data_IF_804444617199
#
_entry.id   IF_804444617199
#
_cell.length_a   1.000
_cell.length_b   1.000
_cell.length_c   1.000
_cell.angle_alpha   90.00
_cell.angle_beta   90.00
_cell.angle_gamma   90.00
#
_symmetry.space_group_name_H-M   'P 1'
#
loop_
_entity.id
_entity.type
_entity.pdbx_description
1 polymer ?
#
# COMPACT_ATOMS: atom_id res chain seq x y z
N UNK A 1 43.24 -14.80 -15.59
CA UNK A 1 43.59 -13.28 -14.90
C UNK A 1 42.50 -12.60 -15.89
N UNK A 2 42.75 -12.20 -16.82
CA UNK A 2 42.00 -11.14 -17.54
C UNK A 2 40.63 -11.29 -17.84
N UNK A 3 39.90 -12.63 -17.75
CA UNK A 3 38.91 -12.26 -17.70
C UNK A 3 37.76 -11.91 -16.22
N UNK A 4 38.69 -12.49 -14.87
CA UNK A 4 38.26 -11.99 -13.71
C UNK A 4 38.11 -10.10 -13.70
N UNK A 5 39.48 -9.50 -13.99
CA UNK A 5 39.34 -7.85 -13.95
C UNK A 5 38.27 -7.48 -14.90
N UNK A 6 38.01 -8.11 -16.21
CA UNK A 6 36.92 -7.49 -17.00
C UNK A 6 35.55 -7.78 -16.36
N UNK A 7 35.64 -8.69 -15.43
CA UNK A 7 34.24 -8.90 -14.67
C UNK A 7 34.34 -7.62 -13.63
N UNK A 8 35.01 -7.20 -13.08
CA UNK A 8 35.69 -6.44 -11.87
C UNK A 8 35.52 -4.77 -12.80
N UNK A 9 35.59 -4.46 -13.52
CA UNK A 9 35.49 -3.54 -14.08
C UNK A 9 34.35 -3.37 -14.67
N UNK A 10 33.52 -4.19 -15.06
CA UNK A 10 32.45 -3.96 -15.45
C UNK A 10 31.54 -3.81 -14.02
N UNK A 11 31.72 -4.61 -12.90
CA UNK A 11 30.62 -4.22 -11.89
C UNK A 11 31.32 -2.77 -11.08
N UNK A 12 32.49 -2.36 -11.47
CA UNK A 12 32.76 -0.63 -10.85
C UNK A 12 32.02 0.36 -11.96
N UNK A 13 32.10 0.10 -13.17
CA UNK A 13 31.04 0.80 -14.14
C UNK A 13 30.17 0.82 -14.02
N UNK A 14 29.29 0.11 -13.55
CA UNK A 14 27.63 -0.10 -13.46
C UNK A 14 27.55 0.70 -12.12
N UNK A 15 28.46 0.71 -11.22
CA UNK A 15 28.56 2.00 -9.56
C UNK A 15 28.70 3.38 -9.80
N UNK A 16 29.27 3.28 -10.92
CA UNK A 16 29.68 4.72 -11.57
C UNK A 16 28.16 5.44 -12.30
N UNK A 17 27.77 4.39 -13.03
CA UNK A 17 26.58 4.35 -14.00
C UNK A 17 25.28 5.59 -13.70
N UNK A 18 25.15 5.70 -11.93
CA UNK A 18 24.30 6.11 -11.55
C UNK A 18 23.74 7.05 -10.59
N UNK A 19 22.95 8.45 -10.65
CA UNK A 19 22.43 9.02 -9.37
C UNK A 19 21.10 8.06 -8.43
N UNK A 20 21.92 7.46 -7.53
CA UNK A 20 20.99 7.24 -5.76
C UNK A 20 20.52 8.56 -4.94
N UNK A 21 19.29 8.17 -4.71
CA UNK A 21 19.16 9.53 -4.16
C UNK A 21 18.92 9.20 -2.74
N UNK A 22 19.64 10.39 -2.14
CA UNK A 22 19.90 9.87 -0.43
C UNK A 22 18.54 10.59 -0.10
N UNK A 23 18.56 10.17 1.51
CA UNK A 23 17.56 10.16 2.21
C UNK A 23 17.19 11.57 2.77
N UNK A 24 17.77 12.46 2.35
CA UNK A 24 17.65 14.22 2.75
C UNK A 24 17.38 14.36 0.86
N UNK A 25 17.41 14.18 0.37
CA UNK A 25 16.98 14.55 -1.02
C UNK A 25 15.30 13.99 -1.18
N UNK A 26 15.07 12.89 -0.68
CA UNK A 26 13.54 11.94 -0.61
C UNK A 26 12.81 12.99 0.24
N UNK A 27 13.33 13.19 1.63
CA UNK A 27 12.81 13.72 2.45
C UNK A 27 12.35 15.24 2.64
N UNK A 28 13.84 16.31 1.98
CA UNK A 28 13.79 17.67 1.51
C UNK A 28 13.13 18.31 0.63
N UNK A 29 12.37 17.15 -0.27
CA UNK A 29 11.41 17.71 -1.24
C UNK A 29 10.08 17.59 -1.09
N UNK A 30 9.08 18.38 -1.56
CA UNK A 30 7.83 18.21 -1.63
C UNK A 30 7.42 18.29 -3.18
N UNK A 31 8.06 17.79 -4.11
CA UNK A 31 7.53 17.82 -5.05
C UNK A 31 7.18 16.60 -5.91
N UNK A 32 6.48 16.65 -6.75
CA UNK A 32 6.55 15.14 -7.05
C UNK A 32 7.74 14.48 -8.22
N UNK A 33 8.12 13.77 -8.16
CA UNK A 33 9.37 12.46 -9.13
C UNK A 33 8.64 12.40 -10.42
N UNK A 34 9.08 12.95 -11.49
CA UNK A 34 8.54 12.65 -12.98
C UNK A 34 9.71 12.39 -13.70
N UNK A 35 9.20 11.04 -14.22
CA UNK A 35 10.18 10.71 -15.56
C UNK A 35 9.36 10.89 -16.82
N UNK A 36 10.06 10.66 -18.11
CA UNK A 36 9.87 11.27 -19.18
C UNK A 36 10.08 9.22 -19.64
N UNK A 37 9.04 8.65 -20.38
CA UNK A 37 9.68 7.67 -20.93
C UNK A 37 9.89 7.70 -22.33
N UNK A 38 10.34 6.47 -23.22
CA UNK A 38 10.88 6.83 -24.56
C UNK A 38 9.68 7.05 -25.47
N UNK A 39 8.13 6.48 -25.19
CA UNK A 39 7.39 7.18 -25.81
C UNK A 39 7.08 8.83 -25.52
N UNK A 40 7.64 8.98 -24.69
CA UNK A 40 7.13 10.51 -24.35
C UNK A 40 5.91 10.89 -23.33
N UNK A 41 6.01 9.59 -22.40
CA UNK A 41 4.83 9.57 -21.82
C UNK A 41 5.16 9.66 -20.62
N UNK A 42 4.77 10.73 -19.63
CA UNK A 42 4.96 10.76 -17.96
C UNK A 42 4.81 9.65 -17.33
N UNK A 43 5.88 9.13 -16.50
CA UNK A 43 4.96 9.02 -15.09
C UNK A 43 5.60 9.05 -13.88
N UNK A 44 5.38 8.40 -12.68
CA UNK A 44 5.95 8.70 -11.34
C UNK A 44 7.18 8.40 -11.55
N UNK A 45 8.35 8.57 -11.24
CA UNK A 45 9.24 8.03 -10.72
C UNK A 45 9.21 7.25 -9.53
N UNK A 46 9.74 6.07 -9.63
CA UNK A 46 9.30 4.46 -8.50
C UNK A 46 10.71 3.89 -8.01
N UNK A 47 11.85 4.39 -9.08
CA UNK A 47 13.14 3.56 -8.29
C UNK A 47 13.57 4.48 -7.77
N UNK A 48 14.45 4.04 -6.51
CA UNK A 48 15.77 4.64 -5.89
C UNK A 48 17.13 5.12 -6.69
N UNK A 49 17.56 4.89 -7.88
CA UNK A 49 18.00 5.81 -8.62
C UNK A 49 17.77 5.62 -10.06
N UNK A 50 18.69 6.91 -10.58
CA UNK A 50 18.23 7.53 -11.93
C UNK A 50 19.78 7.14 -12.69
N UNK A 51 19.28 6.36 -13.75
CA UNK A 51 20.47 6.53 -15.02
C UNK A 51 21.28 7.36 -15.23
N UNK A 52 22.57 7.47 -15.17
CA UNK A 52 23.04 8.67 -16.41
C UNK A 52 22.40 9.25 -17.56
N UNK A 53 21.59 10.39 -17.82
CA UNK A 53 21.27 11.17 -18.80
C UNK A 53 19.65 10.96 -18.77
N UNK A 54 19.11 10.44 -17.67
CA UNK A 54 17.89 10.28 -17.14
C UNK A 54 17.61 11.73 -16.48
N UNK A 55 16.39 12.26 -17.29
CA UNK A 55 16.15 13.65 -16.42
C UNK A 55 14.54 13.57 -15.94
N UNK A 56 14.80 13.85 -14.75
CA UNK A 56 13.88 13.92 -13.63
C UNK A 56 12.80 15.07 -13.74
N UNK A 57 11.11 15.44 -14.29
CA UNK A 57 10.59 16.53 -14.16
C UNK A 57 9.85 16.86 -12.46
N UNK A 58 10.29 17.45 -11.72
CA UNK A 58 10.09 18.16 -10.52
C UNK A 58 8.98 18.86 -10.61
N UNK A 59 7.99 18.27 -10.43
CA UNK A 59 6.74 19.24 -11.23
C UNK A 59 6.21 19.30 -9.60
N UNK A 60 5.50 20.29 -9.40
CA UNK A 60 4.34 21.27 -8.49
C UNK A 60 2.76 21.98 -8.90
N UNK A 61 3.10 22.83 -10.20
CA UNK A 61 1.94 22.14 -10.59
C UNK A 61 2.00 23.10 -12.35
N UNK A 62 0.41 23.26 -12.91
CA UNK A 62 1.30 23.56 -14.56
C UNK A 62 2.16 24.77 -14.87
N UNK A 63 2.23 25.62 -14.21
CA UNK A 63 3.26 26.85 -14.52
C UNK A 63 4.62 26.46 -13.86
N UNK A 64 4.78 25.45 -12.83
CA UNK A 64 6.07 25.14 -11.95
C UNK A 64 6.30 23.46 -12.17
N UNK A 65 7.15 23.61 -13.15
CA UNK A 65 7.87 22.19 -13.50
C UNK A 65 9.49 22.92 -13.74
N UNK A 66 10.03 22.57 -12.86
CA UNK A 66 11.82 22.34 -13.02
C UNK A 66 12.75 20.96 -13.43
N UNK A 67 13.82 21.21 -13.76
CA UNK A 67 14.09 19.66 -14.22
C UNK A 67 15.37 19.17 -13.48
N UNK A 68 15.40 18.26 -12.81
CA UNK A 68 17.31 18.04 -13.06
C UNK A 68 17.72 16.64 -13.62
N UNK A 69 19.00 16.68 -13.85
CA UNK A 69 19.30 15.48 -14.47
C UNK A 69 20.33 14.69 -13.78
N UNK A 70 20.51 13.03 -14.30
CA UNK A 70 21.58 12.58 -13.89
C UNK A 70 22.57 12.98 -14.47
N UNK A 71 23.63 13.13 -14.31
CA UNK A 71 24.47 13.83 -14.84
C UNK A 71 26.44 12.31 -14.39
N UNK A 72 27.08 12.25 -15.93
CA UNK A 72 28.00 11.33 -15.31
C UNK A 72 29.28 12.30 -14.81
N UNK A 73 30.19 11.94 -13.87
CA UNK A 73 30.97 12.57 -13.08
C UNK A 73 31.96 11.25 -12.62
N UNK A 74 32.95 11.92 -11.37
CA UNK A 74 33.81 10.82 -10.55
C UNK A 74 32.72 10.25 -9.76
N UNK A 75 31.62 10.87 -9.16
CA UNK A 75 30.46 10.21 -8.91
C UNK A 75 29.30 11.14 -9.09
N UNK A 76 28.35 10.60 -9.92
CA UNK A 76 27.31 10.84 -11.45
C UNK A 76 26.07 11.03 -9.81
N UNK A 77 25.64 12.33 -10.30
CA UNK A 77 25.10 13.35 -9.21
C UNK A 77 23.87 14.37 -10.22
N UNK A 78 22.63 14.37 -9.40
CA UNK A 78 21.72 15.41 -9.74
C UNK A 78 22.16 16.94 -10.09
N UNK A 79 21.77 17.77 -11.49
CA UNK A 79 22.26 18.67 -11.48
C UNK A 79 20.72 19.04 -12.71
N UNK A 80 20.50 20.50 -11.94
CA UNK A 80 20.95 20.96 -10.39
C UNK A 80 20.57 19.98 -9.61
N UNK A 81 21.06 20.45 -8.47
CA UNK A 81 20.77 19.44 -7.07
C UNK A 81 19.63 19.24 -6.37
N UNK A 82 19.64 18.42 -6.02
CA UNK A 82 18.41 18.08 -5.15
C UNK A 82 18.68 18.29 -3.85
N UNK A 83 17.74 18.89 -3.08
CA UNK A 83 15.77 18.64 -2.32
C UNK A 83 15.77 20.04 -3.47
N UNK A 84 14.74 19.79 -4.45
CA UNK A 84 13.71 20.85 -4.57
C UNK A 84 12.49 21.59 -3.94
N UNK A 85 12.21 22.43 -3.74
CA UNK A 85 10.77 22.65 -2.74
C UNK A 85 9.95 23.65 -3.94
N UNK A 86 8.73 23.19 -3.81
CA UNK A 86 7.52 24.69 -4.35
C UNK A 86 6.76 24.93 -2.84
N UNK A 87 5.81 25.87 -3.12
CA UNK A 87 5.18 26.54 -1.99
C UNK A 87 4.19 25.68 -1.54
N UNK A 88 3.22 24.90 -1.99
CA UNK A 88 2.44 24.38 -2.05
C UNK A 88 2.67 23.27 -2.35
N UNK A 89 2.51 21.92 -1.74
CA UNK A 89 2.72 20.57 -2.02
C UNK A 89 1.82 19.98 -3.27
N UNK A 90 1.66 18.95 -4.21
CA UNK A 90 0.70 18.76 -4.34
C UNK A 90 -0.29 17.54 -3.82
N UNK A 91 -1.29 17.55 -4.02
CA UNK A 91 -2.13 16.76 -3.39
C UNK A 91 -2.57 15.08 -4.23
N UNK A 92 -2.07 13.95 -4.56
CA UNK A 92 -3.08 13.36 -4.86
C UNK A 92 -4.81 13.21 -4.78
N UNK A 93 -5.14 12.21 -6.04
CA UNK A 93 -6.30 12.63 -5.80
C UNK A 93 -7.21 11.17 -6.40
N UNK A 94 -8.04 11.02 -6.01
CA UNK A 94 -9.00 9.72 -6.30
C UNK A 94 -9.75 9.99 -7.26
N UNK A 95 -9.75 9.36 -8.26
CA UNK A 95 -10.51 8.89 -9.71
C UNK A 95 -11.14 7.93 -9.93
N UNK A 96 -12.64 7.64 -10.64
CA UNK A 96 -13.01 6.50 -11.46
C UNK A 96 -12.52 6.10 -12.45
N UNK A 97 -12.37 5.07 -12.73
CA UNK A 97 -11.91 4.65 -14.46
C UNK A 97 -12.18 3.37 -14.39
N UNK A 98 -12.60 3.28 -16.14
CA UNK A 98 -13.30 1.86 -16.27
C UNK A 98 -11.97 1.09 -16.44
N UNK A 99 -12.48 -0.14 -15.57
CA UNK A 99 -11.65 -1.19 -15.34
C UNK A 99 -12.71 -2.65 -15.03
N UNK A 100 -12.68 -3.33 -16.69
CA UNK A 100 -13.77 -4.90 -15.99
C UNK A 100 -13.50 -5.56 -14.92
N UNK A 101 -11.77 -5.22 -14.90
CA UNK A 101 -11.47 -6.59 -13.46
C UNK A 101 -12.33 -6.21 -12.14
N UNK A 102 -12.71 -5.28 -11.91
CA UNK A 102 -13.30 -4.62 -10.80
C UNK A 102 -14.61 -4.88 -10.81
N UNK A 103 -15.51 -5.81 -9.61
CA UNK A 103 -16.75 -5.66 -10.01
C UNK A 103 -17.81 -4.60 -9.70
N UNK A 104 -16.95 -3.69 -9.09
CA UNK A 104 -17.73 -2.38 -8.65
C UNK A 104 -17.07 -1.43 -9.14
N UNK A 105 -16.30 -0.31 -8.11
CA UNK A 105 -16.08 0.96 -9.29
C UNK A 105 -14.42 1.04 -9.17
N UNK A 106 -13.87 1.05 -9.88
CA UNK A 106 -12.81 1.19 -9.84
C UNK A 106 -11.96 2.43 -9.89
N UNK A 107 -11.39 2.91 -8.80
CA UNK A 107 -10.76 4.00 -8.87
C UNK A 107 -9.34 4.30 -8.75
N UNK A 108 -8.53 4.92 -9.61
CA UNK A 108 -7.53 5.45 -9.53
C UNK A 108 -6.68 6.40 -8.56
N UNK A 109 -5.64 6.52 -8.33
CA UNK A 109 -4.86 7.29 -7.03
C UNK A 109 -4.15 7.60 -7.75
N UNK A 110 -3.68 9.20 -7.77
CA UNK A 110 -2.49 9.50 -8.33
C UNK A 110 -2.32 11.00 -8.74
N UNK A 111 -1.61 11.24 -9.45
CA UNK A 111 -1.99 12.86 -9.84
C UNK A 111 -2.30 13.53 -11.12
N UNK A 112 -3.20 14.28 -11.03
CA UNK A 112 -3.54 15.04 -12.53
C UNK A 112 -2.45 16.25 -12.68
N UNK A 113 -1.79 15.46 -14.16
CA UNK A 113 -0.44 16.86 -14.12
C UNK A 113 -1.04 17.62 -15.67
N UNK A 114 -2.11 17.86 -15.57
CA UNK A 114 -2.66 18.30 -16.88
C UNK A 114 -2.72 17.88 -18.02
N UNK A 115 -2.80 18.73 -19.25
CA UNK A 115 -3.06 18.15 -20.71
C UNK A 115 -3.50 16.42 -20.62
N UNK A 116 -4.87 16.45 -19.87
CA UNK A 116 -5.00 14.98 -20.07
C UNK A 116 -4.35 13.63 -19.36
N UNK A 117 -2.89 13.75 -18.82
CA UNK A 117 -1.96 13.05 -18.55
C UNK A 117 -2.37 13.04 -16.49
N UNK A 118 -3.13 11.65 -16.58
CA UNK A 118 -2.77 11.10 -15.09
C UNK A 118 -1.89 10.01 -14.93
N UNK A 119 -1.22 10.35 -13.67
CA UNK A 119 0.02 9.68 -13.24
C UNK A 119 -0.44 9.03 -12.36
N UNK A 120 -0.54 7.58 -12.15
CA UNK A 120 -1.13 6.39 -11.37
C UNK A 120 -0.18 5.51 -10.86
N UNK A 121 -0.66 6.18 -8.78
CA UNK A 121 -0.24 5.45 -8.26
C UNK A 121 -0.59 4.25 -7.77
N UNK A 122 -1.31 3.58 -7.62
CA UNK A 122 -2.05 2.50 -7.44
C UNK A 122 -3.58 2.54 -7.99
N UNK A 123 -4.51 1.51 -8.24
CA UNK A 123 -6.23 1.52 -7.96
C UNK A 123 -6.75 0.50 -7.09
N UNK A 124 -7.64 0.81 -7.00
CA UNK A 124 -8.41 0.44 -5.88
C UNK A 124 -10.00 0.02 -6.49
N UNK A 125 -10.52 -1.48 -6.64
CA UNK A 125 -12.04 -1.46 -6.76
C UNK A 125 -12.45 -1.51 -5.20
N UNK A 126 -13.40 -0.40 -5.35
CA UNK A 126 -14.36 -0.10 -4.38
C UNK A 126 -15.79 -0.11 -4.34
N UNK A 127 -15.86 -0.58 -3.41
CA UNK A 127 -17.93 -0.46 -3.58
C UNK A 127 -18.45 0.56 -2.73
N UNK A 128 -18.82 1.41 -2.68
CA UNK A 128 -19.18 2.88 -2.53
C UNK A 128 -20.82 2.73 -2.00
N UNK A 129 -21.66 1.72 -2.16
CA UNK A 129 -22.59 1.33 -1.16
C UNK A 129 -21.98 0.53 -0.36
N UNK A 130 -21.75 -0.23 -0.25
CA UNK A 130 -20.74 -1.30 0.79
C UNK A 130 -19.76 -0.57 2.06
N UNK A 131 -19.30 0.34 1.40
CA UNK A 131 -18.41 1.17 1.85
C UNK A 131 -16.99 0.14 2.29
N UNK A 132 -16.70 -0.40 1.00
CA UNK A 132 -16.02 -2.05 0.83
C UNK A 132 -14.50 -1.43 0.13
N UNK A 133 -13.75 -1.14 0.03
CA UNK A 133 -12.32 -1.64 -0.32
C UNK A 133 -12.26 -3.21 -0.40
N UNK A 134 -12.58 -3.67 -1.90
CA UNK A 134 -12.76 -5.16 -2.68
C UNK A 134 -10.92 -5.39 -2.92
N UNK A 135 -10.38 -4.89 -3.37
CA UNK A 135 -8.93 -5.09 -3.50
C UNK A 135 -8.34 -3.89 -3.98
N UNK A 136 -6.92 -3.64 -3.75
CA UNK A 136 -6.12 -2.76 -4.48
C UNK A 136 -4.71 -3.28 -5.22
N UNK A 137 -4.51 -2.73 -6.16
CA UNK A 137 -3.22 -2.82 -6.57
C UNK A 137 -2.37 -2.08 -6.97
N UNK A 138 -0.89 -2.38 -6.79
CA UNK A 138 0.22 -1.42 -6.93
C UNK A 138 1.27 -2.07 -6.98
N UNK A 139 2.60 -1.76 -7.39
CA UNK A 139 3.90 -2.04 -7.60
C UNK A 139 5.05 -1.97 -6.20
N UNK A 140 5.46 -2.78 -6.17
CA UNK A 140 6.21 -2.66 -4.58
C UNK A 140 7.61 -2.96 -5.71
N UNK A 141 8.53 -1.71 -5.53
CA UNK A 141 10.28 -1.27 -5.74
C UNK A 141 10.75 -1.64 -4.75
N UNK A 142 11.99 -2.21 -5.24
CA UNK A 142 13.29 -2.37 -4.13
C UNK A 142 13.58 -0.60 -3.79
N UNK A 143 13.96 -0.80 -2.71
CA UNK A 143 14.74 0.55 -1.72
C UNK A 143 15.44 0.14 -0.83
N UNK A 144 16.60 1.14 -0.88
CA UNK A 144 18.09 1.09 -0.03
C UNK A 144 17.73 1.32 1.36
N UNK A 145 16.73 2.24 1.51
CA UNK A 145 15.88 3.12 3.07
C UNK A 145 14.90 3.43 2.89
N UNK A 146 14.51 3.49 4.52
CA UNK A 146 13.36 4.20 4.29
C UNK A 146 13.12 5.85 5.24
N UNK A 147 12.33 6.16 4.41
CA UNK A 147 12.03 7.80 5.21
C UNK A 147 11.16 7.91 6.26
N UNK A 148 11.07 9.23 6.81
CA UNK A 148 10.06 9.48 8.16
C UNK A 148 9.07 9.85 7.28
N UNK A 149 7.44 9.17 7.76
CA UNK A 149 6.44 9.26 7.07
C UNK A 149 5.92 10.44 6.79
N UNK A 150 5.52 11.59 6.17
CA UNK A 150 5.30 12.77 6.40
C UNK A 150 3.67 13.15 6.52
N UNK A 151 2.77 12.23 5.94
CA UNK A 151 1.84 12.44 6.17
C UNK A 151 1.27 11.14 6.53
N UNK A 152 -0.25 11.87 7.49
CA UNK A 152 -1.02 9.93 8.25
C UNK A 152 -2.38 10.47 7.79
N UNK A 153 -3.24 11.91 7.50
CA UNK A 153 -4.21 11.72 7.43
C UNK A 153 -5.37 11.65 6.03
N UNK A 154 -5.95 10.30 6.58
CA UNK A 154 -7.02 10.23 5.71
C UNK A 154 -7.83 11.02 5.41
N UNK A 155 -7.94 10.89 3.16
CA UNK A 155 -8.80 11.51 2.83
C UNK A 155 -9.90 10.58 2.02
N UNK A 156 -10.98 10.97 1.61
CA UNK A 156 -12.04 9.82 1.34
C UNK A 156 -12.20 10.91 -0.39
N UNK A 157 -11.74 12.03 -0.49
CA UNK A 157 -11.77 12.69 -1.81
C UNK A 157 -13.23 12.52 -2.52
N UNK A 158 -14.06 12.80 -1.47
CA UNK A 158 -15.40 12.41 -1.44
C UNK A 158 -16.07 11.57 -2.37
N UNK A 159 -15.21 10.15 -2.32
CA UNK A 159 -15.66 8.95 -2.58
C UNK A 159 -16.37 8.14 -1.71
N UNK A 160 -16.69 8.47 -0.32
CA UNK A 160 -17.13 8.32 0.78
C UNK A 160 -18.17 9.22 1.70
N UNK A 161 -19.35 9.39 2.23
CA UNK A 161 -19.46 10.00 3.06
C UNK A 161 -18.67 10.84 4.40
N UNK A 162 -18.46 12.03 4.60
CA UNK A 162 -18.33 12.22 6.36
C UNK A 162 -19.19 11.19 7.31
N UNK A 163 -20.09 10.99 7.45
CA UNK A 163 -20.30 9.65 8.38
C UNK A 163 -20.26 8.49 8.27
N UNK A 164 -19.59 8.02 6.45
CA UNK A 164 -18.86 6.89 6.54
C UNK A 164 -17.65 6.77 7.00
N UNK A 165 -16.63 7.91 6.71
CA UNK A 165 -15.24 8.72 7.68
C UNK A 165 -15.23 8.23 9.10
N UNK A 166 -16.63 8.71 9.85
CA UNK A 166 -16.59 8.79 11.13
C UNK A 166 -16.67 7.25 11.49
N UNK A 167 -16.99 6.44 10.88
CA UNK A 167 -17.41 4.85 10.87
C UNK A 167 -15.97 4.31 11.62
N UNK A 168 -15.09 5.18 10.97
CA UNK A 168 -13.42 4.39 11.18
C UNK A 168 -13.19 5.54 12.33
N UNK A 169 -14.16 6.06 13.28
CA UNK A 169 -13.24 6.38 14.63
C UNK A 169 -13.76 5.44 15.93
N UNK A 170 -12.97 6.07 16.88
CA UNK A 170 -12.47 4.91 18.01
C UNK A 170 -14.07 4.97 18.86
N UNK A 171 -14.52 6.45 18.72
CA UNK A 171 -15.79 6.85 19.52
C UNK A 171 -17.08 5.62 18.52
N UNK A 172 -17.23 6.11 17.18
CA UNK A 172 -18.26 5.54 16.49
C UNK A 172 -17.85 3.85 16.50
N UNK A 173 -16.69 2.93 16.69
CA UNK A 173 -16.72 1.83 16.65
C UNK A 173 -17.08 1.08 18.14
N UNK A 174 -16.60 1.84 18.95
CA UNK A 174 -17.16 1.61 20.08
C UNK A 174 -19.06 1.38 20.40
N UNK A 175 -19.39 2.82 20.12
CA UNK A 175 -20.88 2.98 19.61
C UNK A 175 -21.08 1.87 18.97
N UNK A 176 -20.81 1.57 18.00
CA UNK A 176 -21.56 0.02 16.95
C UNK A 176 -21.44 -0.94 17.91
N UNK A 177 -19.95 -1.62 18.32
CA UNK A 177 -20.20 -2.60 19.56
C UNK A 177 -21.27 -2.85 20.45
N UNK A 178 -21.13 -1.70 21.13
CA UNK A 178 -22.46 -1.25 22.42
C UNK A 178 -23.60 -1.53 21.62
N UNK A 179 -24.20 -1.17 20.53
CA UNK A 179 -25.82 -1.31 19.69
C UNK A 179 -24.94 -3.61 19.57
N UNK A 180 -24.24 -3.78 18.74
CA UNK A 180 -24.20 -4.87 18.15
C UNK A 180 -24.19 -5.81 20.00
N UNK A 181 -23.35 -6.02 20.69
CA UNK A 181 -23.15 -6.94 21.57
C UNK A 181 -23.95 -6.44 23.13
N UNK A 182 -24.33 -5.30 23.35
CA UNK A 182 -24.60 -4.73 24.29
C UNK A 182 -23.91 -3.65 25.13
N UNK A 183 -24.52 -2.77 26.20
CA UNK A 183 -23.63 -1.44 26.79
C UNK A 183 -22.43 -2.38 27.36
N UNK A 184 -22.38 -3.39 27.94
CA UNK A 184 -21.45 -4.36 28.97
C UNK A 184 -20.30 -5.29 28.32
N UNK A 185 -20.61 -5.03 26.84
CA UNK A 185 -19.54 -5.73 25.83
C UNK A 185 -17.69 -5.66 25.77
N UNK A 186 -17.51 -6.69 25.84
CA UNK A 186 -15.67 -7.21 26.29
C UNK A 186 -14.76 -6.60 24.60
N UNK A 187 -15.37 -6.68 23.55
CA UNK A 187 -14.71 -6.33 22.34
C UNK A 187 -13.93 -5.30 22.13
N UNK A 188 -14.65 -4.35 22.18
CA UNK A 188 -14.07 -2.64 22.46
C UNK A 188 -14.06 -1.91 23.24
N UNK A 189 -13.34 -2.20 24.34
CA UNK A 189 -13.60 -1.98 25.94
C UNK A 189 -13.82 -0.61 26.32
N UNK A 190 -13.18 0.46 25.46
CA UNK A 190 -13.56 1.33 25.91
C UNK A 190 -13.31 2.51 23.95
N UNK A 191 -13.83 3.63 24.55
CA UNK A 191 -13.95 4.35 23.13
C UNK A 191 -12.48 5.51 23.05
N UNK A 192 -11.67 5.15 23.47
CA UNK A 192 -10.07 6.23 23.47
C UNK A 192 -8.97 5.19 22.83
N UNK A 193 -9.15 4.11 23.12
CA UNK A 193 -7.98 3.14 22.30
C UNK A 193 -8.10 2.55 20.97
N UNK A 194 -7.07 2.76 20.11
CA UNK A 194 -7.41 1.83 18.69
C UNK A 194 -7.15 0.25 18.82
N UNK A 195 -8.58 0.13 19.10
CA UNK A 195 -8.34 -1.92 18.91
C UNK A 195 -8.46 -2.01 17.39
N UNK A 196 -9.07 -1.19 16.48
CA UNK A 196 -9.57 -1.42 15.21
C UNK A 196 -9.29 0.03 14.48
N UNK A 197 -8.42 -0.30 13.45
CA UNK A 197 -7.31 1.01 13.06
C UNK A 197 -8.03 0.82 11.08
N UNK A 198 -7.63 1.86 10.71
CA UNK A 198 -7.76 1.91 8.90
C UNK A 198 -6.73 1.39 8.28
N UNK A 199 -6.98 -0.31 8.13
CA UNK A 199 -5.83 -0.57 7.83
C UNK A 199 -5.56 -0.89 6.27
N UNK A 200 -4.09 -0.35 5.90
CA UNK A 200 -4.27 -0.49 4.41
C UNK A 200 -3.99 -1.09 3.96
N UNK A 201 -4.36 -1.19 2.19
CA UNK A 201 -4.32 -2.42 1.51
C UNK A 201 -2.82 -2.14 0.37
N UNK A 202 -2.80 -0.91 0.01
CA UNK A 202 -1.10 -1.07 -0.42
C UNK A 202 -0.16 0.25 0.88
N UNK A 203 0.25 -0.69 1.51
CA UNK A 203 0.93 -0.05 2.16
C UNK A 203 1.63 1.01 2.39
N UNK A 204 1.80 2.28 2.79
CA UNK A 204 2.64 3.44 3.11
C UNK A 204 4.17 2.99 2.47
N UNK A 205 4.53 2.41 3.54
CA UNK A 205 5.85 1.76 3.61
C UNK A 205 6.18 1.18 2.27
N UNK A 206 5.51 0.41 1.62
CA UNK A 206 5.68 -0.03 0.01
C UNK A 206 6.41 1.09 -1.06
N UNK A 207 6.37 2.15 -0.87
CA UNK A 207 6.13 3.36 -1.54
C UNK A 207 8.18 3.82 -0.76
N UNK A 208 8.56 4.98 -1.96
CA UNK A 208 9.72 5.16 -1.49
C UNK A 208 9.65 7.03 -1.11
N UNK A 209 8.91 7.34 -2.50
CA UNK A 209 8.79 8.97 -1.99
C UNK A 209 7.52 9.52 -1.05
N UNK A 210 8.14 10.76 -0.30
CA UNK A 210 6.80 11.32 0.46
C UNK A 210 5.61 11.37 -0.50
N UNK A 211 5.60 12.02 -1.14
CA UNK A 211 4.32 12.42 -1.72
C UNK A 211 3.10 10.68 -2.16
N UNK A 212 4.24 9.87 -2.56
CA UNK A 212 3.46 8.88 -2.35
C UNK A 212 3.30 8.07 -1.37
N UNK A 213 4.19 8.36 -0.14
CA UNK A 213 3.68 7.83 0.66
C UNK A 213 2.48 8.16 1.57
N UNK A 214 2.28 9.42 1.23
CA UNK A 214 0.94 10.41 1.57
C UNK A 214 -0.33 9.83 0.77
N UNK A 215 0.12 9.49 -0.38
CA UNK A 215 -1.04 9.66 -1.30
C UNK A 215 -1.58 8.18 -1.35
N UNK A 216 -1.43 6.92 -0.27
CA UNK A 216 -1.56 5.74 0.26
C UNK A 216 -2.88 6.00 1.46
N UNK A 217 -2.84 7.52 2.03
CA UNK A 217 -3.63 7.60 2.93
C UNK A 217 -5.28 7.70 2.74
N UNK A 218 -5.93 6.73 1.87
CA UNK A 218 -6.73 7.45 1.16
C UNK A 218 -7.99 6.30 1.61
N UNK A 219 -9.44 6.80 1.88
CA UNK A 219 -10.56 5.57 2.59
C UNK A 219 -10.69 4.41 1.43
N UNK A 220 -10.36 4.53 0.30
CA UNK A 220 -9.91 3.58 -0.98
C UNK A 220 -9.39 2.37 -0.97
N UNK A 221 -8.21 2.92 -0.14
CA UNK A 221 -7.35 1.83 0.22
C UNK A 221 -7.29 1.48 1.65
N UNK A 222 -7.94 1.51 2.58
CA UNK A 222 -8.27 1.06 3.88
C UNK A 222 -9.41 0.07 4.12
N UNK A 223 -9.50 -0.62 5.03
CA UNK A 223 -10.18 -1.33 5.92
C UNK A 223 -10.23 -1.83 6.54
N UNK A 224 -11.06 -1.86 7.64
CA UNK A 224 -11.55 -1.84 9.15
C UNK A 224 -10.34 -3.14 9.69
N UNK A 225 -9.33 -2.83 10.11
CA UNK A 225 -8.50 -4.06 10.84
C UNK A 225 -7.98 -3.80 12.22
N UNK A 226 -8.20 -5.12 12.90
CA UNK A 226 -7.79 -4.96 14.38
C UNK A 226 -6.27 -4.52 14.18
N UNK A 227 -5.84 -3.72 15.31
CA UNK A 227 -4.45 -3.06 15.17
C UNK A 227 -3.55 -4.19 16.02
N UNK A 228 -3.75 -4.86 16.85
CA UNK A 228 -2.47 -6.06 16.76
C UNK A 228 -2.24 -7.10 15.92
N UNK A 229 -3.39 -7.43 14.59
CA UNK A 229 -3.05 -7.92 13.47
C UNK A 229 -2.25 -7.02 12.20
N UNK A 230 -2.76 -5.98 12.23
CA UNK A 230 -2.08 -4.62 11.70
C UNK A 230 -0.50 -5.13 12.00
N UNK A 231 0.01 -4.59 13.25
CA UNK A 231 0.95 -4.61 13.70
C UNK A 231 1.73 -6.07 14.18
N UNK A 232 0.74 -6.95 13.68
CA UNK A 232 1.52 -8.70 13.97
C UNK A 232 2.45 -8.71 12.49
N UNK A 233 1.47 -10.08 12.05
CA UNK A 233 1.35 -11.08 10.76
C UNK A 233 1.51 -9.91 9.64
N UNK A 234 0.37 -9.17 9.70
CA UNK A 234 0.39 -8.36 8.45
C UNK A 234 1.50 -7.49 8.03
N UNK A 235 2.66 -6.55 9.22
CA UNK A 235 2.92 -6.07 9.26
C UNK A 235 4.81 -6.65 8.48
N UNK A 236 4.64 -8.07 9.38
CA UNK A 236 5.72 -8.96 8.71
C UNK A 236 4.94 -9.42 7.45
N UNK A 237 3.91 -10.10 6.88
CA UNK A 237 3.84 -10.14 5.65
C UNK A 237 4.67 -9.16 4.74
N UNK A 238 4.00 -7.94 4.54
CA UNK A 238 4.74 -6.40 4.05
C UNK A 238 6.18 -6.42 3.74
N UNK A 239 6.40 -6.33 5.08
CA UNK A 239 7.88 -6.35 5.27
C UNK A 239 8.76 -7.38 4.45
N UNK A 240 8.43 -8.69 4.28
CA UNK A 240 8.74 -9.92 3.39
C UNK A 240 8.33 -9.24 1.92
N UNK A 241 7.63 -9.03 1.61
CA UNK A 241 7.24 -8.22 -0.11
C UNK A 241 8.27 -7.94 -0.05
N UNK A 242 8.73 -6.27 0.40
CA UNK A 242 9.37 -5.12 0.32
C UNK A 242 10.61 -5.52 0.70
N UNK A 243 11.17 -6.45 1.77
CA UNK A 243 12.52 -7.23 1.31
C UNK A 243 13.11 -8.39 0.21
N UNK A 244 12.05 -8.87 -0.34
CA UNK A 244 12.02 -9.51 -1.69
C UNK A 244 12.65 -8.92 -2.90
N UNK A 245 12.17 -7.64 -2.57
CA UNK A 245 12.70 -6.54 -3.81
C UNK A 245 14.10 -6.17 -3.78
N UNK A 246 15.01 -5.91 -5.13
CA UNK A 246 16.14 -5.48 -4.73
C UNK A 246 16.45 -4.85 -6.51
N UNK A 247 16.82 -3.65 -5.66
CA UNK A 247 17.58 -2.94 -7.03
C UNK A 247 16.59 -1.99 -7.96
N UNK A 248 16.41 -1.64 -9.53
CA UNK A 248 15.25 -1.29 -9.84
C UNK A 248 14.11 -1.98 -10.52
N UNK A 249 14.02 -3.28 -9.23
CA UNK A 249 12.88 -4.25 -9.74
C UNK A 249 12.17 -3.90 -9.27
N UNK A 250 10.69 -4.81 -9.32
CA UNK A 250 9.35 -4.58 -9.44
C UNK A 250 8.53 -5.70 -8.40
N UNK A 251 7.64 -6.07 -8.13
CA UNK A 251 6.64 -7.11 -7.67
C UNK A 251 5.20 -6.24 -7.81
N UNK A 252 4.48 -6.99 -8.39
CA UNK A 252 2.89 -6.62 -8.85
C UNK A 252 2.23 -7.13 -7.22
N UNK A 253 1.85 -6.09 -6.78
CA UNK A 253 0.94 -6.60 -5.39
C UNK A 253 -0.19 -6.38 -5.50
N UNK A 254 -1.96 -7.45 -5.50
CA UNK A 254 -2.66 -7.58 -5.14
C UNK A 254 -3.33 -7.42 -3.49
N UNK A 255 -3.74 -6.96 -2.68
CA UNK A 255 -4.16 -6.94 -1.51
C UNK A 255 -5.98 -6.84 -1.51
N UNK A 256 -6.27 -7.14 -1.07
CA UNK A 256 -7.93 -6.76 -0.37
C UNK A 256 -8.43 -8.07 0.59
N UNK A 257 -9.50 -7.66 0.82
CA UNK A 257 -10.44 -8.15 2.14
C UNK A 257 -11.30 -9.41 1.40
N UNK A 258 -11.72 -10.67 2.22
CA UNK A 258 -12.93 -10.97 2.48
C UNK A 258 -13.52 -11.46 3.10
N UNK A 259 -15.30 -11.54 3.15
CA UNK A 259 -16.29 -12.15 4.22
C UNK A 259 -16.26 -10.78 5.39
N UNK A 260 -17.18 -10.82 6.03
CA UNK A 260 -17.72 -10.43 6.94
C UNK A 260 -17.11 -10.72 8.38
N UNK A 261 -16.44 -10.05 9.33
CA UNK A 261 -16.46 -10.97 10.40
C UNK A 261 -17.71 -10.96 11.39
N UNK A 262 -17.28 -11.99 11.72
CA UNK A 262 -19.05 -12.59 12.91
C UNK A 262 -18.43 -12.86 13.90
N UNK A 263 -19.11 -12.55 15.04
CA UNK A 263 -18.82 -12.37 16.46
C UNK A 263 -19.57 -13.40 17.32
N UNK A 264 -19.24 -14.21 18.56
CA UNK A 264 -20.73 -14.28 19.34
C UNK A 264 -21.43 -12.97 19.87
N UNK A 265 -22.67 -13.30 20.04
CA UNK A 265 -23.52 -12.86 20.91
C UNK A 265 -24.69 -13.34 21.74
N UNK A 266 -25.00 -12.90 22.59
CA UNK A 266 -26.21 -13.46 23.17
C UNK A 266 -27.43 -14.14 22.71
N UNK A 267 -27.36 -13.61 21.47
CA UNK A 267 -29.15 -14.34 20.50
C UNK A 267 -27.98 -14.68 19.58
N UNK A 268 -27.11 -15.10 19.61
CA UNK A 268 -26.75 -15.92 18.18
C UNK A 268 -25.30 -14.72 17.57
N UNK A 269 -24.18 -15.78 16.36
CA UNK A 269 -23.28 -14.70 15.75
C UNK A 269 -23.72 -13.47 15.69
N UNK A 270 -23.05 -12.42 15.43
CA UNK A 270 -23.69 -10.92 14.96
C UNK A 270 -22.38 -10.58 13.91
N UNK A 271 -22.78 -10.30 12.38
CA UNK A 271 -22.07 -9.74 11.41
C UNK A 271 -21.50 -8.30 12.00
N UNK A 272 -20.13 -8.14 11.77
CA UNK A 272 -19.56 -6.84 11.90
C UNK A 272 -19.69 -5.48 11.33
N UNK A 273 -20.44 -4.80 10.81
CA UNK A 273 -20.55 -3.46 9.96
C UNK A 273 -20.62 -2.36 11.11
N UNK A 274 -19.63 -1.02 10.34
CA UNK A 274 -19.47 -0.24 11.17
C UNK A 274 -20.27 1.21 10.99
N UNK A 275 -20.74 1.14 9.85
CA UNK A 275 -21.72 2.13 8.98
C UNK A 275 -23.25 1.33 9.03
N UNK A 276 -23.98 0.97 10.13
CA UNK A 276 -25.26 0.23 9.71
C UNK A 276 -24.77 -1.25 9.13
N UNK A 277 -25.33 -1.15 7.54
CA UNK A 277 -25.01 -2.23 7.00
C UNK A 277 -24.26 -2.39 5.99
N UNK A 278 -23.20 -1.63 6.02
CA UNK A 278 -22.37 -0.58 5.64
C UNK A 278 -21.11 -0.54 6.35
N UNK A 279 -19.63 -0.60 5.63
CA UNK A 279 -18.34 -0.65 6.39
C UNK A 279 -18.09 -2.09 7.30
N UNK A 280 -17.92 -3.16 6.27
CA UNK A 280 -17.78 -4.04 7.36
C UNK A 280 -16.60 -4.48 7.73
N UNK A 281 -16.91 -4.88 8.55
CA UNK A 281 -15.13 -5.77 9.54
C UNK A 281 -14.88 -6.75 8.65
N UNK A 282 -13.64 -6.67 7.70
CA UNK A 282 -13.33 -8.18 7.21
C UNK A 282 -12.90 -9.35 8.07
N UNK A 283 -13.15 -10.76 7.53
CA UNK A 283 -13.19 -11.68 8.15
C UNK A 283 -11.56 -12.06 8.41
N UNK A 284 -11.70 -11.87 6.67
CA UNK A 284 -10.31 -12.19 6.01
C UNK A 284 -9.71 -11.28 5.30
N UNK A 285 -8.10 -11.03 4.93
CA UNK A 285 -7.09 -10.70 4.32
C UNK A 285 -6.43 -11.07 3.57
N UNK A 286 -6.01 -10.71 2.52
CA UNK A 286 -5.35 -11.27 1.78
C UNK A 286 -4.28 -10.80 1.00
N UNK A 287 -3.07 -11.14 0.69
CA UNK A 287 -1.94 -10.85 -0.08
C UNK A 287 -1.22 -11.57 -1.12
N UNK A 288 -1.42 -11.22 -2.81
CA UNK A 288 -1.37 -11.93 -3.60
C UNK A 288 0.26 -11.22 -4.16
N UNK A 289 0.85 -11.56 -4.51
CA UNK A 289 2.24 -10.82 -5.09
C UNK A 289 3.40 -12.03 -5.93
N UNK A 290 3.27 -11.25 -7.62
CA UNK A 290 3.60 -11.74 -8.70
C UNK A 290 4.75 -10.72 -9.33
N UNK A 291 5.91 -11.68 -10.04
CA UNK A 291 6.61 -11.18 -10.14
C UNK A 291 6.29 -9.88 -11.32
N UNK A 292 7.30 -9.23 -11.93
CA UNK A 292 7.07 -8.40 -13.08
C UNK A 292 6.35 -9.13 -14.15
N UNK A 293 6.36 -10.18 -14.38
CA UNK A 293 6.04 -10.59 -15.79
C UNK A 293 4.60 -11.39 -15.13
N UNK A 294 4.04 -10.92 -14.18
CA UNK A 294 2.76 -11.87 -13.40
C UNK A 294 2.53 -13.32 -13.18
N UNK A 295 3.89 -13.76 -12.99
CA UNK A 295 3.92 -14.89 -12.76
C UNK A 295 3.97 -14.92 -11.10
N UNK A 296 2.85 -16.16 -10.64
CA UNK A 296 2.77 -16.21 -9.29
C UNK A 296 4.10 -16.16 -8.35
N UNK A 297 4.50 -15.80 -7.59
CA UNK A 297 5.65 -15.83 -6.22
C UNK A 297 4.75 -16.29 -4.87
N UNK A 298 3.47 -16.04 -4.12
CA UNK A 298 3.43 -15.95 -2.96
C UNK A 298 2.10 -15.78 -2.86
N UNK A 299 1.08 -15.97 -1.93
CA UNK A 299 -0.35 -15.63 -1.70
C UNK A 299 -0.43 -16.22 0.05
N UNK A 300 -0.83 -14.62 0.62
CA UNK A 300 -0.90 -14.26 1.86
C UNK A 300 -2.21 -14.12 2.54
N UNK A 301 -2.99 -15.03 3.26
CA UNK A 301 -3.88 -14.72 3.99
C UNK A 301 -3.86 -15.10 5.28
N UNK A 302 -4.58 -13.54 6.13
CA UNK A 302 -4.65 -13.72 7.42
C UNK A 302 -6.18 -13.43 8.11
N UNK A 303 -6.60 -13.97 8.98
CA UNK A 303 -7.76 -14.05 9.63
C UNK A 303 -7.95 -12.66 10.81
N UNK A 304 -8.68 -11.87 10.24
CA UNK A 304 -8.80 -10.54 10.64
C UNK A 304 -9.62 -10.61 12.09
N UNK A 305 -9.13 -11.40 13.59
CA UNK A 305 -9.87 -11.93 14.06
C UNK A 305 -9.07 -12.32 15.61
N UNK A 306 -9.38 -11.24 16.55
CA UNK A 306 -8.35 -11.37 17.37
C UNK A 306 -9.20 -12.17 19.08
N UNK A 307 -10.09 -12.53 18.70
CA UNK A 307 -11.12 -12.84 19.61
C UNK A 307 -11.28 -14.79 19.13
N UNK A 308 -10.45 -15.12 18.03
CA UNK A 308 -10.51 -16.70 18.08
C UNK A 308 -9.15 -17.26 18.79
N UNK A 309 -10.48 -18.14 19.21
CA UNK A 309 -9.68 -19.01 20.43
C UNK A 309 -8.90 -20.35 19.98
N UNK A 310 -8.77 -20.25 19.02
CA UNK A 310 -7.89 -21.41 17.99
C UNK A 310 -7.29 -20.92 16.54
N UNK A 311 -6.78 -21.44 16.11
CA UNK A 311 -6.28 -21.34 14.57
C UNK A 311 -7.49 -22.09 13.84
N UNK A 312 -8.25 -21.62 13.18
CA UNK A 312 -9.44 -21.88 11.96
C UNK A 312 -8.21 -23.03 10.96
N UNK A 313 -9.06 -23.65 10.75
CA UNK A 313 -8.91 -24.51 9.48
C UNK A 313 -8.57 -23.38 8.21
N UNK A 314 -7.51 -23.92 7.74
CA UNK A 314 -7.74 -22.88 6.05
C UNK A 314 -9.12 -23.19 5.51
N UNK A 315 -9.60 -21.61 4.87
CA UNK A 315 -10.90 -22.27 4.42
C UNK A 315 -10.23 -22.68 2.78
N UNK A 316 -11.75 -23.11 1.74
CA UNK A 316 -11.70 -23.92 1.10
C UNK A 316 -10.83 -23.34 -0.43
N UNK A 317 -10.80 -21.62 -0.36
CA UNK A 317 -10.44 -20.70 -1.28
C UNK A 317 -8.39 -20.98 -1.25
N UNK A 318 -8.50 -21.31 -0.09
CA UNK A 318 -6.89 -21.80 0.38
C UNK A 318 -6.36 -22.75 0.41
N UNK A 319 -5.30 -23.66 -0.92
CA UNK A 319 -4.74 -24.55 0.06
C UNK A 319 -3.18 -24.13 0.14
N UNK A 320 -3.28 -25.14 2.00
CA UNK A 320 -2.36 -24.52 2.25
C UNK A 320 -0.64 -24.85 1.68
N UNK A 321 0.49 -23.94 1.56
CA UNK A 321 1.54 -24.10 1.29
C UNK A 321 2.57 -23.50 2.54
N UNK A 322 3.87 -24.13 2.64
CA UNK A 322 5.30 -23.75 3.08
C UNK A 322 5.11 -22.03 3.00
N UNK A 323 5.14 -21.24 4.23
CA UNK A 323 5.47 -19.75 4.57
C UNK A 323 6.77 -19.25 4.50
N UNK A 324 7.32 -18.42 3.50
CA UNK A 324 8.74 -18.03 3.13
C UNK A 324 8.84 -17.28 4.28
N UNK A 325 8.64 -16.94 5.43
CA UNK A 325 8.57 -15.76 6.62
C UNK A 325 7.85 -16.82 7.43
N UNK A 326 8.80 -16.79 8.85
CA UNK A 326 8.21 -16.84 10.08
C UNK A 326 6.59 -16.30 10.62
N UNK A 327 5.58 -16.65 10.75
CA UNK A 327 4.34 -15.73 11.17
C UNK A 327 4.29 -16.46 12.59
N UNK A 328 3.55 -15.61 13.56
CA UNK A 328 3.25 -15.88 15.18
C UNK A 328 1.96 -16.77 15.01
N UNK A 329 1.96 -17.70 15.68
CA UNK A 329 0.96 -18.69 15.40
C UNK A 329 -0.49 -18.50 17.12
N UNK A 330 -0.80 -17.34 17.07
CA UNK A 330 -1.81 -16.37 17.86
C UNK A 330 -2.86 -15.73 17.13
N UNK A 331 -3.79 -15.21 18.03
CA UNK A 331 -4.95 -14.75 17.48
C UNK A 331 -4.58 -13.27 17.78
N UNK A 332 -3.90 -12.82 18.58
CA UNK A 332 -3.63 -11.19 18.88
C UNK A 332 -2.63 -11.01 16.97
N UNK A 333 -1.68 -11.93 17.11
CA UNK A 333 -0.71 -11.73 15.33
C UNK A 333 -2.01 -11.56 14.10
N UNK A 334 -2.88 -12.55 14.21
CA UNK A 334 -3.93 -12.85 13.29
C UNK A 334 -3.37 -14.22 12.39
N UNK A 335 -3.91 -15.33 12.84
CA UNK A 335 -3.94 -16.31 12.36
C UNK A 335 -3.38 -16.36 11.10
N UNK A 336 -1.85 -16.42 10.35
CA UNK A 336 -2.15 -16.88 8.68
C UNK A 336 -1.92 -17.73 8.04
N UNK A 337 -1.94 -17.81 7.20
CA UNK A 337 -1.45 -19.24 6.13
C UNK A 337 -0.78 -18.75 4.63
N UNK A 338 -0.36 -19.19 4.06
CA UNK A 338 0.21 -19.11 3.15
C UNK A 338 -0.30 -19.76 1.91
N UNK A 339 -0.70 -19.05 0.64
CA UNK A 339 -1.85 -20.47 -0.04
C UNK A 339 -1.01 -20.55 -1.55
N UNK A 340 -1.63 -21.97 -2.31
CA UNK A 340 -0.88 -22.10 -3.54
C UNK A 340 -1.59 -20.75 -4.29
N UNK A 341 -0.30 -20.18 -4.78
CA UNK A 341 -0.52 -18.71 -5.78
C UNK A 341 -1.02 -18.98 -6.81
N UNK A 342 -0.97 -20.36 -7.27
CA UNK A 342 -2.01 -20.87 -9.01
C UNK A 342 -3.56 -21.04 -8.61
N UNK A 343 -3.74 -21.71 -7.42
CA UNK A 343 -5.31 -21.78 -7.60
C UNK A 343 -6.24 -20.99 -6.54
N UNK A 344 -5.27 -19.64 -5.71
CA UNK A 344 -5.75 -18.94 -4.92
C UNK A 344 -6.54 -17.60 -5.49
N UNK A 345 -8.08 -18.02 -5.12
CA UNK A 345 -8.90 -16.71 -6.35
C UNK A 345 -9.61 -16.12 -5.13
N UNK A 346 -9.60 -15.68 -3.91
CA UNK A 346 -10.24 -15.02 -3.10
C UNK A 346 -11.35 -14.30 -3.18
#
# INVERSE_FOLDING_TARGET
MLRILLLLLAFCALAHGQCRFTRAQVEGTNRIFMVRGRNRQLSLKRTASSAVGETLQMWCNPRDIVATTCQAGRVAAFRPPLPMTCRAAPAAITTPVQDRSCPATMYRVGYNVGNNQFLELYRACFDTRAVRAIFVEHRVYGKPFYITRPCVQFSSDGVISGADEASYTVRNIHGTFRRLFGNNQNYIPNNRDVIINRGHLAASADFFFGDQLCATFKYVNAVPQFKSINDGNWETIERFVRNSVTGNNFVNVRTGARGVLSLPSASGPKNVFLSGNRNPVPQWMYKIVRNANNQPIVAFLTLNNIYARQRPAAPNFCQPVNCPVALANTARAGFSFCCNPATFRP
#
